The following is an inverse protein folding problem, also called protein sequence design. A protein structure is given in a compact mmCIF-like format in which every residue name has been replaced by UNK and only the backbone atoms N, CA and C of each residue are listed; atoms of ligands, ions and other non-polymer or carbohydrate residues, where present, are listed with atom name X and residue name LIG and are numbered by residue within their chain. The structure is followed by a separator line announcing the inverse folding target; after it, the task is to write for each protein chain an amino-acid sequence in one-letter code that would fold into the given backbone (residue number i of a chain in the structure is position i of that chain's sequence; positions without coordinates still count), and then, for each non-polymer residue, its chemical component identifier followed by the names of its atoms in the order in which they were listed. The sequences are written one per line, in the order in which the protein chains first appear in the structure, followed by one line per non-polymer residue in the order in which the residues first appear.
data_IF_527396749535
#
_entry.id   IF_527396749535
#
_cell.length_a   1.000
_cell.length_b   1.000
_cell.length_c   1.000
_cell.angle_alpha   90.00
_cell.angle_beta   90.00
_cell.angle_gamma   90.00
#
_symmetry.space_group_name_H-M   'P 1'
#
loop_
_entity.id
_entity.type
_entity.pdbx_description
1 polymer ?
#
# COMPACT_ATOMS: atom_id res chain seq x y z
N UNK A 1 7.46 16.03 8.04
CA UNK A 1 8.47 14.75 7.46
C UNK A 1 6.87 14.49 6.51
N UNK A 2 7.18 14.42 5.41
CA UNK A 2 5.74 13.92 3.94
C UNK A 2 5.44 12.73 4.42
N UNK A 3 5.12 12.74 4.75
CA UNK A 3 3.93 11.16 4.59
C UNK A 3 4.17 10.29 3.75
N UNK A 4 5.60 9.52 3.33
CA UNK A 4 6.05 8.26 1.98
C UNK A 4 4.59 7.67 2.05
N UNK A 5 3.18 7.58 2.55
CA UNK A 5 2.75 7.18 1.88
C UNK A 5 1.36 7.77 0.76
N UNK A 6 1.96 9.00 0.77
CA UNK A 6 0.93 10.27 0.38
C UNK A 6 1.53 9.98 -1.28
N UNK A 7 1.96 9.37 -1.52
CA UNK A 7 2.45 8.91 -3.44
C UNK A 7 1.87 7.47 -3.22
N UNK A 8 0.99 6.58 -2.68
CA UNK A 8 0.70 6.13 -2.84
C UNK A 8 -0.92 5.83 -3.56
N UNK A 9 -1.08 5.27 -5.23
CA UNK A 9 -1.89 5.15 -5.94
C UNK A 9 -2.60 4.16 -6.39
N UNK A 10 -3.72 3.60 -6.48
CA UNK A 10 -4.39 2.70 -7.36
C UNK A 10 -3.17 2.29 -8.21
N UNK A 11 -2.85 0.75 -8.22
CA UNK A 11 -2.07 -0.07 -9.41
C UNK A 11 -1.02 -0.24 -8.92
N UNK A 12 -0.29 0.79 -7.88
CA UNK A 12 0.95 0.71 -7.45
C UNK A 12 1.39 -0.81 -6.74
N UNK A 13 2.44 -1.34 -6.64
CA UNK A 13 2.68 -2.30 -6.10
C UNK A 13 3.82 -2.29 -4.77
N UNK A 14 3.26 -2.80 -3.82
CA UNK A 14 3.70 -2.65 -1.96
C UNK A 14 4.26 -3.85 -1.46
N UNK A 15 4.57 -4.05 -1.00
CA UNK A 15 5.40 -4.87 0.14
C UNK A 15 5.01 -4.52 1.74
N UNK A 16 4.21 -4.67 2.82
CA UNK A 16 4.11 -4.29 3.78
C UNK A 16 5.90 -4.81 4.70
N UNK A 17 6.43 -3.78 5.59
CA UNK A 17 7.27 -3.72 5.67
C UNK A 17 7.40 -4.65 7.44
N UNK A 18 6.48 -5.17 8.14
CA UNK A 18 6.21 -6.11 9.36
C UNK A 18 5.59 -7.32 8.68
N UNK A 19 5.32 -7.32 7.30
CA UNK A 19 4.62 -8.47 7.43
C UNK A 19 4.96 -8.81 5.68
N UNK A 20 6.87 -9.55 5.89
CA UNK A 20 7.20 -9.90 4.47
C UNK A 20 6.40 -11.34 4.14
N UNK A 21 5.48 -12.16 4.85
CA UNK A 21 4.84 -13.25 4.50
C UNK A 21 3.64 -12.75 3.23
N UNK A 22 3.27 -12.22 3.48
CA UNK A 22 2.25 -11.45 2.62
C UNK A 22 2.96 -11.47 0.87
N UNK A 23 4.22 -10.69 0.62
CA UNK A 23 4.23 -10.50 -0.90
C UNK A 23 3.99 -9.25 -1.11
N UNK A 24 4.35 -9.36 -2.24
CA UNK A 24 3.91 -7.91 -3.19
C UNK A 24 2.16 -7.95 -2.97
N UNK A 25 1.83 -6.83 -2.45
CA UNK A 25 0.33 -6.40 -3.18
C UNK A 25 0.43 -5.44 -3.84
N UNK A 26 -1.40 -4.89 -4.48
CA UNK A 26 -1.28 -4.17 -4.99
C UNK A 26 -2.27 -3.02 -4.32
N UNK A 27 -1.76 -1.70 -4.62
CA UNK A 27 -2.91 -0.65 -3.92
C UNK A 27 -3.95 -0.81 -4.85
N UNK A 28 -5.27 -0.93 -4.05
CA UNK A 28 -6.50 -0.76 -4.20
C UNK A 28 -6.73 0.25 -4.58
N UNK A 29 -7.02 1.30 -3.10
CA UNK A 29 -7.68 2.65 -2.89
C UNK A 29 -6.75 3.51 -1.91
N UNK A 30 -6.62 4.79 -1.95
CA UNK A 30 -6.57 5.74 -1.13
C UNK A 30 -7.88 6.47 -0.41
N UNK A 31 -8.30 6.58 0.36
CA UNK A 31 -9.23 7.05 0.92
C UNK A 31 -9.28 8.11 2.03
N UNK A 32 -8.92 8.98 2.62
CA UNK A 32 -8.81 9.85 3.96
C UNK A 32 -7.42 9.02 4.59
N UNK A 33 -6.46 8.90 3.36
CA UNK A 33 -4.85 8.12 3.86
C UNK A 33 -4.67 7.05 4.58
N UNK A 34 -6.05 6.55 5.04
CA UNK A 34 -6.37 4.70 4.75
C UNK A 34 -5.76 4.21 3.31
N UNK A 35 -4.94 3.17 2.76
CA UNK A 35 -4.50 2.83 1.60
C UNK A 35 -5.29 1.38 2.07
N UNK A 36 -5.55 0.82 1.09
CA UNK A 36 -6.58 -0.98 0.85
C UNK A 36 -5.63 -1.03 -0.20
N UNK A 37 -5.20 -2.46 0.26
CA UNK A 37 -3.59 -3.40 -0.52
C UNK A 37 -4.65 -4.75 -0.44
N UNK A 38 -4.73 -5.35 -1.64
CA UNK A 38 -4.82 -6.07 -2.07
C UNK A 38 -3.48 -7.28 -2.28
N UNK A 39 -3.20 -8.67 -1.32
CA UNK A 39 -2.32 -9.39 -1.13
C UNK A 39 -2.75 -10.63 -1.96
N UNK A 40 -1.95 -11.37 -3.21
CA UNK A 40 -2.09 -12.51 -3.84
C UNK A 40 -1.60 -13.92 -2.91
#
# INVERSE_FOLDING_TARGET
MEDLNAHLEPGMLVCHPQKPEWGIGQVQSRINGKITVNFV
#
